data_IF_973705504715
#
_entry.id   IF_973705504715
#
_cell.length_a   1.000
_cell.length_b   1.000
_cell.length_c   1.000
_cell.angle_alpha   90.00
_cell.angle_beta   90.00
_cell.angle_gamma   90.00
#
_symmetry.space_group_name_H-M   'P 1'
#
loop_
_entity.id
_entity.type
_entity.pdbx_description
1 polymer ?
#
# COMPACT_ATOMS: atom_id res chain seq x y z
N UNK A 1 -13.63 12.17 -15.98
CA UNK A 1 -14.53 10.50 -15.32
C UNK A 1 -15.83 11.10 -15.03
N UNK A 2 -16.16 12.02 -14.02
CA UNK A 2 -17.80 12.47 -13.71
C UNK A 2 -18.29 12.78 -14.96
N UNK A 3 -17.61 13.96 -15.93
CA UNK A 3 -18.23 14.35 -17.26
C UNK A 3 -18.72 13.43 -18.46
N UNK A 4 -18.25 12.18 -18.25
CA UNK A 4 -18.10 11.02 -19.29
C UNK A 4 -19.00 10.28 -18.98
N UNK A 5 -20.11 10.03 -18.04
CA UNK A 5 -21.00 9.66 -17.32
C UNK A 5 -22.62 11.11 -16.74
N UNK A 6 -21.98 12.03 -17.21
CA UNK A 6 -22.93 13.14 -16.69
C UNK A 6 -23.53 13.41 -15.45
N UNK A 7 -22.40 12.85 -14.97
CA UNK A 7 -22.61 12.99 -13.42
C UNK A 7 -21.50 14.45 -13.06
N UNK A 8 -22.23 15.19 -11.85
CA UNK A 8 -21.72 16.52 -11.80
C UNK A 8 -20.63 16.28 -10.38
N UNK A 9 -19.66 16.42 -10.17
CA UNK A 9 -18.72 16.01 -8.78
C UNK A 9 -19.46 17.37 -7.86
N UNK A 10 -20.27 17.01 -6.82
CA UNK A 10 -20.35 18.13 -5.48
C UNK A 10 -19.39 17.59 -4.55
N UNK A 11 -19.55 18.53 -3.23
CA UNK A 11 -19.40 18.43 -1.85
C UNK A 11 -20.42 17.42 -2.03
N UNK A 12 -20.39 16.07 -0.84
CA UNK A 12 -21.24 15.66 -0.26
C UNK A 12 -22.12 16.42 0.74
N UNK A 13 -23.20 16.16 1.23
CA UNK A 13 -24.01 16.47 2.25
C UNK A 13 -23.21 16.52 3.49
N UNK A 14 -22.98 17.13 4.01
CA UNK A 14 -22.83 17.13 5.67
C UNK A 14 -23.49 17.11 6.48
N UNK A 15 -23.26 16.37 7.17
CA UNK A 15 -24.32 16.02 8.45
C UNK A 15 -23.85 16.21 9.50
N UNK A 16 -24.83 16.90 11.02
CA UNK A 16 -23.88 17.11 12.17
C UNK A 16 -23.38 16.38 12.87
N UNK A 17 -23.69 14.92 12.70
CA UNK A 17 -22.55 13.91 13.21
C UNK A 17 -22.00 12.89 12.40
N UNK A 18 -20.63 12.59 11.53
CA UNK A 18 -20.12 11.80 10.92
C UNK A 18 -19.32 10.82 11.51
N UNK A 19 -19.85 9.34 11.42
CA UNK A 19 -18.75 8.61 12.59
C UNK A 19 -17.66 8.51 11.56
N UNK A 20 -17.57 7.78 10.18
CA UNK A 20 -16.39 7.63 9.65
C UNK A 20 -15.98 8.39 8.63
N UNK A 21 -16.08 9.41 8.27
CA UNK A 21 -15.19 10.71 8.21
C UNK A 21 -15.16 11.81 8.44
N UNK A 22 -14.21 12.75 8.18
CA UNK A 22 -14.85 13.83 9.04
C UNK A 22 -15.14 14.87 7.79
N UNK A 23 -15.80 16.04 8.82
CA UNK A 23 -16.84 16.99 7.96
C UNK A 23 -15.85 18.06 7.31
N UNK A 24 -15.09 17.77 6.64
CA UNK A 24 -14.03 19.08 6.09
C UNK A 24 -15.47 20.45 5.38
N UNK A 25 -15.15 21.04 6.08
CA UNK A 25 -15.83 22.24 5.58
C UNK A 25 -14.87 23.13 3.81
N UNK A 26 -15.20 23.03 2.71
CA UNK A 26 -14.14 23.82 1.55
C UNK A 26 -15.04 23.99 0.58
N UNK A 27 -14.66 25.25 -0.30
CA UNK A 27 -15.14 25.89 -0.88
C UNK A 27 -15.22 24.83 -2.36
N UNK A 28 -14.65 23.84 -2.57
CA UNK A 28 -14.77 23.41 -3.65
C UNK A 28 -14.41 21.73 -3.51
N UNK A 29 -15.43 20.78 -4.42
CA UNK A 29 -15.81 19.42 -4.41
C UNK A 29 -14.06 19.32 -4.35
N UNK A 30 -13.37 19.50 -5.12
CA UNK A 30 -11.95 18.95 -5.99
C UNK A 30 -11.14 18.97 -4.09
N UNK A 31 -11.28 20.46 -3.25
CA UNK A 31 -10.45 20.71 -2.13
C UNK A 31 -10.94 19.35 -1.39
N UNK A 32 -12.12 19.07 -0.95
CA UNK A 32 -13.25 18.16 -0.25
C UNK A 32 -12.61 16.57 -0.54
N UNK A 33 -12.55 16.14 -1.82
CA UNK A 33 -12.10 15.19 -2.09
C UNK A 33 -10.50 14.43 -1.70
N UNK A 34 -9.48 15.90 -2.61
CA UNK A 34 -8.11 15.84 -1.84
C UNK A 34 -7.95 15.41 -0.45
N UNK A 35 -8.55 16.22 0.53
CA UNK A 35 -8.43 15.80 1.78
C UNK A 35 -9.01 14.69 2.78
N UNK A 36 -10.16 14.16 2.36
CA UNK A 36 -10.91 13.12 2.80
C UNK A 36 -10.63 11.90 2.10
N UNK A 37 -10.20 11.62 1.12
CA UNK A 37 -9.64 10.60 0.10
C UNK A 37 -8.27 10.55 -0.31
N UNK A 38 -7.42 11.42 -1.17
CA UNK A 38 -6.28 11.78 -1.68
C UNK A 38 -5.34 11.56 -0.86
N UNK A 39 -5.46 11.97 0.14
CA UNK A 39 -4.19 12.30 0.90
C UNK A 39 -3.81 11.41 2.03
N UNK A 40 -4.89 10.69 3.13
CA UNK A 40 -5.58 9.76 3.41
C UNK A 40 -4.87 8.48 2.74
N UNK A 41 -5.61 8.16 1.38
CA UNK A 41 -5.26 6.79 0.89
C UNK A 41 -3.14 7.03 0.34
N UNK A 42 -2.44 8.48 0.28
CA UNK A 42 -1.13 8.44 0.11
C UNK A 42 -0.54 8.30 1.36
N UNK A 43 -1.06 8.60 2.46
CA UNK A 43 0.02 8.51 3.50
C UNK A 43 -0.82 6.69 4.12
N UNK A 44 -1.36 6.01 3.72
CA UNK A 44 -1.82 4.69 3.98
C UNK A 44 -1.04 3.86 2.84
N UNK A 45 -1.22 4.69 1.72
CA UNK A 45 -0.17 3.77 0.57
C UNK A 45 1.37 3.51 1.04
N UNK A 46 2.02 4.94 1.33
CA UNK A 46 3.35 4.75 2.42
C UNK A 46 3.43 4.21 3.26
N UNK A 47 2.25 4.24 4.17
CA UNK A 47 2.41 3.21 5.21
C UNK A 47 2.81 1.86 5.22
N UNK A 48 1.86 1.29 4.01
CA UNK A 48 2.06 0.09 3.49
C UNK A 48 3.11 -0.38 2.93
N UNK A 49 3.82 0.00 2.27
CA UNK A 49 4.77 0.33 1.36
C UNK A 49 6.32 0.17 2.74
N UNK A 50 5.91 1.32 3.45
CA UNK A 50 7.40 1.38 4.93
C UNK A 50 7.38 -0.06 5.67
N UNK A 51 5.64 -0.72 6.18
CA UNK A 51 5.84 -1.72 6.70
C UNK A 51 6.00 -2.89 5.25
N UNK A 52 5.86 -3.10 4.15
CA UNK A 52 6.19 -4.17 3.86
C UNK A 52 7.36 -4.25 3.64
N UNK A 53 8.07 -3.14 3.16
CA UNK A 53 9.72 -2.92 2.67
C UNK A 53 10.40 -2.76 3.99
N UNK A 54 9.58 -2.98 5.32
CA UNK A 54 10.54 -3.08 6.74
C UNK A 54 11.67 -3.84 7.12
N UNK A 55 12.97 -3.91 7.10
CA UNK A 55 13.96 -4.73 7.65
C UNK A 55 13.15 -6.16 7.95
N UNK A 56 12.27 -6.38 8.92
CA UNK A 56 11.53 -6.85 10.01
C UNK A 56 11.36 -8.24 8.74
N UNK A 57 9.97 -7.28 7.40
CA UNK A 57 10.20 -7.85 6.77
C UNK A 57 10.44 -8.74 5.35
N UNK A 58 11.86 -8.51 5.43
CA UNK A 58 12.78 -8.78 4.34
C UNK A 58 12.88 -10.59 4.67
N UNK A 59 12.55 -11.17 5.64
CA UNK A 59 12.41 -12.94 5.48
C UNK A 59 11.82 -13.26 4.91
N UNK A 60 10.19 -12.72 4.65
CA UNK A 60 9.03 -13.31 3.83
C UNK A 60 9.69 -13.15 2.47
N UNK A 61 10.12 -11.91 2.05
CA UNK A 61 10.75 -11.95 0.50
C UNK A 61 11.99 -13.08 0.55
N UNK A 62 12.73 -13.26 1.27
CA UNK A 62 13.93 -14.50 1.48
C UNK A 62 13.03 -15.44 0.96
N UNK A 63 12.24 -15.91 1.89
CA UNK A 63 11.67 -17.23 1.36
C UNK A 63 11.37 -17.58 0.37
N UNK A 64 10.75 -16.70 -0.87
CA UNK A 64 10.37 -17.05 -2.19
C UNK A 64 11.23 -17.43 -2.61
N UNK A 65 12.77 -17.11 -2.46
CA UNK A 65 13.77 -17.40 -3.01
C UNK A 65 14.00 -19.34 -3.07
N UNK A 66 12.99 -19.82 -2.00
CA UNK A 66 13.04 -20.96 -1.82
C UNK A 66 11.86 -22.07 -2.97
N UNK A 67 11.46 -20.94 -3.24
CA UNK A 67 9.99 -21.21 -4.98
C UNK A 67 11.18 -22.25 -5.80
N UNK A 68 10.29 -23.12 -6.21
CA UNK A 68 11.13 -24.18 -6.92
C UNK A 68 11.37 -23.97 -8.27
N UNK A 69 11.17 -22.58 -8.84
CA UNK A 69 10.74 -22.34 -10.28
C UNK A 69 12.53 -21.30 -9.88
N UNK A 70 12.62 -20.94 -8.70
CA UNK A 70 13.99 -19.84 -8.53
C UNK A 70 14.96 -21.13 -8.28
N UNK A 71 14.90 -22.21 -7.44
CA UNK A 71 15.75 -23.21 -7.43
C UNK A 71 16.44 -23.87 -8.38
N UNK A 72 15.47 -24.18 -9.34
CA UNK A 72 16.11 -24.21 -10.40
C UNK A 72 17.05 -23.65 -11.47
N UNK A 73 17.22 -22.24 -11.15
CA UNK A 73 17.95 -21.55 -11.40
C UNK A 73 19.65 -21.46 -11.03
N UNK A 74 19.40 -21.66 -9.52
CA UNK A 74 20.48 -21.60 -8.26
C UNK A 74 21.51 -22.99 -8.99
N UNK A 75 22.88 -22.72 -8.94
CA UNK A 75 23.46 -23.99 -8.37
C UNK A 75 23.54 -24.57 -7.31
N UNK A 76 23.96 -25.34 -6.57
CA UNK A 76 24.03 -26.06 -5.18
C UNK A 76 24.79 -24.92 -4.54
N UNK A 77 26.00 -24.30 -4.75
CA UNK A 77 26.52 -23.37 -3.94
C UNK A 77 25.84 -22.44 -4.08
N UNK A 78 25.18 -21.56 -4.46
CA UNK A 78 24.18 -20.41 -4.94
C UNK A 78 23.60 -20.30 -3.63
N UNK A 79 22.70 -22.14 -3.65
CA UNK A 79 21.16 -22.09 -3.00
C UNK A 79 21.78 -22.15 -1.63
N UNK A 80 23.11 -22.95 -1.30
CA UNK A 80 23.84 -22.85 -0.16
C UNK A 80 23.74 -21.03 0.84
N UNK A 81 24.46 -20.31 -0.45
CA UNK A 81 24.61 -19.07 0.42
C UNK A 81 23.19 -18.42 0.42
N UNK A 82 22.06 -18.43 -0.14
CA UNK A 82 20.97 -18.12 0.09
C UNK A 82 20.23 -18.55 1.40
N UNK A 83 20.22 -19.84 1.46
CA UNK A 83 20.02 -20.96 2.92
C UNK A 83 20.65 -19.94 4.50
N UNK A 84 22.05 -19.83 3.89
CA UNK A 84 22.55 -19.36 5.09
C UNK A 84 21.96 -17.84 5.38
N UNK A 85 21.86 -17.13 4.03
CA UNK A 85 21.35 -15.32 4.68
C UNK A 85 20.03 -15.62 4.87
N UNK A 86 19.09 -16.96 4.85
CA UNK A 86 17.67 -16.93 5.61
C UNK A 86 18.09 -16.91 6.80
N UNK A 87 18.67 -18.09 6.98
CA UNK A 87 18.96 -18.61 8.49
C UNK A 87 19.83 -17.36 9.37
N UNK A 88 20.74 -16.43 9.01
CA UNK A 88 21.39 -15.47 9.64
C UNK A 88 19.66 -14.33 10.04
N UNK A 89 19.23 -14.43 9.02
CA UNK A 89 17.65 -13.42 9.95
C UNK A 89 16.95 -14.25 10.70
N UNK A 90 16.96 -15.13 11.06
CA UNK A 90 15.86 -15.79 12.14
C UNK A 90 16.45 -16.20 13.12
#
# INVERSE_FOLDING_TARGET
MAEKIGAEIKIPRITSEQKNRINYETDSAEHYYRLSIFIPYLDSLISSLSQRFSSINTIAFSISLLHPTNIEKYTINDFKEKIKLIKSKI
#
